data_IF_203194966576
#
_entry.id   IF_203194966576
#
_cell.length_a   1.000
_cell.length_b   1.000
_cell.length_c   1.000
_cell.angle_alpha   90.00
_cell.angle_beta   90.00
_cell.angle_gamma   90.00
#
_symmetry.space_group_name_H-M   'P 1'
#
loop_
_entity.id
_entity.type
_entity.pdbx_description
1 polymer ?
#
# COMPACT_ATOMS: atom_id res chain seq x y z
N UNK A 1 -22.82 1.75 24.45
CA UNK A 1 -22.33 2.15 23.45
C UNK A 1 -22.42 1.05 22.46
N UNK A 2 -23.15 1.22 21.99
CA UNK A 2 -23.74 0.75 20.64
C UNK A 2 -23.03 -0.10 19.62
N UNK A 3 -22.90 -1.09 19.36
CA UNK A 3 -21.70 -1.41 18.22
C UNK A 3 -22.25 -1.99 17.15
N UNK A 4 -21.64 -0.68 16.12
CA UNK A 4 -22.52 -0.59 14.65
C UNK A 4 -22.05 -1.56 13.71
N UNK A 5 -22.62 -3.11 13.75
CA UNK A 5 -22.10 -3.81 12.36
C UNK A 5 -21.74 -3.97 11.02
N UNK A 6 -20.66 -4.16 10.78
CA UNK A 6 -20.23 -4.39 9.23
C UNK A 6 -21.03 -3.73 8.26
N UNK A 7 -22.67 -3.93 8.36
CA UNK A 7 -23.31 -4.22 7.40
C UNK A 7 -23.78 -2.40 7.23
N UNK A 8 -23.97 -2.12 9.09
CA UNK A 8 -24.43 -0.46 9.19
C UNK A 8 -23.47 0.08 8.43
N UNK A 9 -22.09 0.21 8.11
CA UNK A 9 -20.96 0.69 7.74
C UNK A 9 -21.01 0.87 6.23
N UNK A 10 -21.61 -0.59 5.65
CA UNK A 10 -21.27 -0.35 4.06
C UNK A 10 -22.46 0.75 3.70
N UNK A 11 -23.33 0.70 4.72
CA UNK A 11 -25.02 1.24 4.43
C UNK A 11 -24.38 2.75 4.40
N UNK A 12 -23.81 3.53 5.06
CA UNK A 12 -23.18 4.88 5.24
C UNK A 12 -22.24 5.55 4.36
N UNK A 13 -21.42 4.53 3.50
CA UNK A 13 -20.67 4.65 2.40
C UNK A 13 -21.40 5.01 1.03
N UNK A 14 -22.15 4.18 1.20
CA UNK A 14 -23.16 4.14 -0.06
C UNK A 14 -24.16 5.47 -0.25
N UNK A 15 -24.11 6.12 0.85
CA UNK A 15 -25.40 7.52 1.30
C UNK A 15 -24.06 8.66 0.37
N UNK A 16 -23.05 8.44 0.78
CA UNK A 16 -22.10 10.31 0.73
C UNK A 16 -21.84 9.99 -0.65
N UNK A 17 -22.48 9.66 -1.80
CA UNK A 17 -21.45 9.31 -3.24
C UNK A 17 -22.78 9.77 -4.48
N UNK A 18 -24.13 10.16 -3.96
CA UNK A 18 -25.82 10.62 -4.61
C UNK A 18 -25.82 12.13 -4.54
N UNK A 19 -24.89 13.16 -4.70
CA UNK A 19 -25.32 14.41 -5.15
C UNK A 19 -24.25 15.13 -5.57
N UNK A 20 -25.01 15.54 -6.55
CA UNK A 20 -24.42 16.54 -7.60
C UNK A 20 -23.98 16.49 -9.26
N UNK A 21 -25.36 16.27 -10.03
CA UNK A 21 -24.90 17.08 -11.59
C UNK A 21 -26.11 17.78 -11.74
N UNK A 22 -26.67 18.32 -11.96
CA UNK A 22 -27.93 18.81 -13.25
C UNK A 22 -27.35 19.72 -14.23
N UNK A 23 -28.37 19.27 -14.91
CA UNK A 23 -28.92 19.74 -16.23
C UNK A 23 -28.21 20.44 -17.11
N UNK A 24 -28.05 20.06 -18.42
CA UNK A 24 -27.47 20.93 -19.39
C UNK A 24 -28.13 19.73 -20.79
N UNK A 25 -29.82 20.81 -21.54
CA UNK A 25 -30.49 20.00 -22.46
C UNK A 25 -30.18 20.95 -23.67
N UNK A 26 -30.61 19.83 -25.13
CA UNK A 26 -31.43 20.33 -26.19
C UNK A 26 -30.09 20.64 -27.19
N UNK A 27 -30.12 19.61 -28.95
CA UNK A 27 -31.14 19.69 -29.31
C UNK A 27 -30.40 18.78 -30.76
N UNK A 28 -31.31 18.38 -30.97
CA UNK A 28 -32.21 18.20 -32.17
C UNK A 28 -32.25 18.06 -33.46
N UNK A 29 -33.00 17.11 -34.53
CA UNK A 29 -33.11 17.72 -35.27
C UNK A 29 -32.46 16.94 -36.66
N UNK A 30 -33.01 15.47 -37.63
CA UNK A 30 -34.54 15.13 -38.26
C UNK A 30 -34.15 14.09 -39.06
N UNK A 31 -35.00 13.47 -39.49
CA UNK A 31 -35.77 12.81 -40.60
C UNK A 31 -34.93 11.42 -40.64
N UNK A 32 -35.71 10.94 -41.51
CA UNK A 32 -36.92 10.51 -41.81
C UNK A 32 -37.43 9.04 -42.23
N UNK A 33 -38.22 8.54 -41.53
CA UNK A 33 -39.30 7.69 -42.36
C UNK A 33 -38.86 6.01 -42.83
N UNK A 34 -39.13 4.56 -42.12
CA UNK A 34 -39.79 3.66 -42.97
C UNK A 34 -40.63 2.99 -42.34
N UNK A 35 -41.54 2.92 -42.15
CA UNK A 35 -42.51 1.74 -41.00
C UNK A 35 -42.52 0.19 -41.56
N UNK A 36 -42.52 -0.63 -40.74
CA UNK A 36 -43.00 -1.60 -40.55
C UNK A 36 -42.75 -2.12 -38.91
N UNK A 37 -44.51 -2.71 -38.76
CA UNK A 37 -44.71 -3.33 -37.40
C UNK A 37 -44.40 -4.44 -37.73
N UNK A 38 -43.60 -4.46 -36.26
CA UNK A 38 -43.31 -6.55 -35.80
C UNK A 38 -43.66 -6.14 -34.22
N UNK A 39 -44.66 -6.64 -34.04
CA UNK A 39 -44.71 -7.32 -32.62
C UNK A 39 -43.59 -6.50 -31.81
N UNK A 40 -44.16 -6.50 -30.09
CA UNK A 40 -43.87 -6.17 -28.78
C UNK A 40 -43.41 -7.23 -28.53
N UNK A 41 -42.23 -7.74 -28.40
CA UNK A 41 -41.41 -8.52 -27.62
C UNK A 41 -40.78 -7.63 -26.68
N UNK A 42 -40.80 -8.17 -25.24
CA UNK A 42 -39.76 -7.87 -24.22
C UNK A 42 -38.33 -7.19 -24.56
N UNK A 43 -38.15 -5.93 -24.74
CA UNK A 43 -36.41 -5.57 -25.03
C UNK A 43 -35.73 -6.51 -23.87
N UNK A 44 -34.89 -7.37 -24.92
CA UNK A 44 -33.95 -8.40 -23.93
C UNK A 44 -32.80 -7.58 -22.52
N UNK A 45 -32.66 -8.05 -21.85
CA UNK A 45 -31.81 -7.52 -20.90
C UNK A 45 -30.47 -7.08 -21.13
N UNK A 46 -30.43 -7.91 -22.30
CA UNK A 46 -28.46 -7.86 -22.52
C UNK A 46 -28.55 -7.42 -24.56
N UNK A 47 -27.79 -6.95 -24.83
CA UNK A 47 -26.96 -6.38 -26.05
C UNK A 47 -26.68 -8.04 -26.64
N UNK A 48 -27.04 -8.61 -27.52
CA UNK A 48 -26.22 -10.39 -27.91
C UNK A 48 -24.64 -9.87 -28.60
N UNK A 49 -23.75 -10.58 -28.19
CA UNK A 49 -22.73 -10.36 -27.91
C UNK A 49 -21.81 -11.29 -27.23
N UNK A 50 -20.71 -11.24 -27.43
CA UNK A 50 -19.44 -11.66 -26.80
C UNK A 50 -18.54 -10.47 -26.32
N UNK A 51 -18.59 -10.57 -25.03
CA UNK A 51 -17.83 -9.52 -24.15
C UNK A 51 -16.44 -9.75 -23.51
N UNK A 52 -15.51 -8.89 -23.15
CA UNK A 52 -14.62 -9.50 -22.54
C UNK A 52 -14.25 -8.12 -21.36
N UNK A 53 -14.19 -9.17 -20.46
CA UNK A 53 -13.58 -7.81 -18.79
C UNK A 53 -11.62 -8.27 -18.23
N UNK A 54 -11.69 -7.91 -17.74
CA UNK A 54 -10.07 -8.20 -17.00
C UNK A 54 -9.88 -7.54 -15.78
N UNK A 55 -9.43 -8.15 -14.92
CA UNK A 55 -8.85 -7.68 -13.25
C UNK A 55 -7.15 -8.24 -12.97
N UNK A 56 -7.32 -7.57 -12.04
CA UNK A 56 -6.12 -8.04 -11.66
C UNK A 56 -5.94 -9.18 -10.55
N UNK A 57 -5.52 -9.98 -10.69
CA UNK A 57 -5.63 -11.61 -9.83
C UNK A 57 -4.15 -11.04 -8.98
N UNK A 58 -3.59 -12.50 -8.43
CA UNK A 58 -2.60 -12.01 -7.25
C UNK A 58 -1.28 -12.58 -8.06
N UNK A 59 -1.12 -12.85 -8.95
CA UNK A 59 0.58 -13.47 -9.71
C UNK A 59 0.11 -12.61 -11.42
N UNK A 60 -1.22 -12.32 -12.03
CA UNK A 60 -1.51 -11.90 -13.53
C UNK A 60 -2.76 -11.23 -13.30
N UNK A 61 -3.29 -10.92 -14.59
CA UNK A 61 -4.60 -10.14 -15.07
C UNK A 61 -5.09 -11.59 -15.56
N UNK A 62 -6.33 -11.29 -14.43
CA UNK A 62 -7.47 -12.39 -14.94
C UNK A 62 -8.35 -11.69 -15.94
N UNK A 63 -8.89 -12.50 -16.85
CA UNK A 63 -9.56 -12.11 -18.41
C UNK A 63 -10.81 -13.17 -18.51
N UNK A 64 -11.86 -12.27 -18.21
CA UNK A 64 -12.96 -13.42 -18.33
C UNK A 64 -14.00 -12.47 -19.56
N UNK A 65 -14.48 -13.76 -20.63
CA UNK A 65 -14.74 -13.31 -21.67
C UNK A 65 -16.32 -13.97 -21.65
N UNK A 66 -17.32 -13.06 -22.03
CA UNK A 66 -18.72 -13.57 -21.82
C UNK A 66 -19.41 -13.98 -23.01
N UNK A 67 -20.25 -14.83 -23.45
CA UNK A 67 -21.34 -14.40 -24.76
C UNK A 67 -22.88 -14.22 -23.85
N UNK A 68 -23.39 -13.30 -24.37
CA UNK A 68 -24.71 -12.91 -23.98
C UNK A 68 -25.76 -13.16 -25.24
N UNK A 69 -26.89 -14.09 -25.45
CA UNK A 69 -28.54 -13.66 -25.78
C UNK A 69 -28.74 -12.50 -25.40
N UNK A 70 -29.77 -11.78 -26.00
CA UNK A 70 -30.88 -11.07 -25.79
C UNK A 70 -31.64 -11.17 -24.24
N UNK A 71 -31.30 -12.17 -23.51
CA UNK A 71 -31.99 -12.62 -21.88
C UNK A 71 -31.22 -13.51 -21.14
N UNK A 72 -29.72 -13.46 -21.68
CA UNK A 72 -28.85 -14.89 -20.77
C UNK A 72 -27.22 -14.68 -21.26
N UNK A 73 -27.08 -15.47 -20.10
CA UNK A 73 -25.34 -15.51 -20.36
C UNK A 73 -25.42 -17.13 -21.38
N UNK A 74 -24.68 -17.22 -22.03
CA UNK A 74 -24.74 -18.47 -22.86
C UNK A 74 -23.21 -19.09 -23.27
N UNK A 75 -22.62 -18.57 -22.91
CA UNK A 75 -21.08 -18.84 -22.79
C UNK A 75 -20.03 -18.16 -21.71
N UNK A 76 -18.68 -18.81 -20.98
CA UNK A 76 -18.15 -18.11 -20.07
C UNK A 76 -16.64 -18.46 -20.26
N UNK A 77 -15.63 -18.25 -20.89
CA UNK A 77 -14.49 -18.53 -20.89
C UNK A 77 -13.02 -17.55 -19.49
N UNK A 78 -13.14 -18.45 -18.69
CA UNK A 78 -12.38 -17.66 -17.41
C UNK A 78 -10.85 -18.37 -17.67
N UNK A 79 -9.90 -17.14 -18.16
CA UNK A 79 -8.25 -17.20 -17.85
C UNK A 79 -7.45 -17.08 -16.96
N UNK A 80 -7.22 -17.61 -16.36
CA UNK A 80 -6.27 -17.38 -14.81
C UNK A 80 -4.82 -17.85 -15.06
N UNK A 81 -4.84 -18.19 -16.23
CA UNK A 81 -3.54 -19.42 -16.76
C UNK A 81 -2.17 -18.64 -15.83
N UNK A 82 -2.44 -17.41 -15.62
CA UNK A 82 -0.82 -16.57 -15.32
C UNK A 82 -1.21 -16.43 -14.08
N UNK A 83 -1.99 -17.39 -13.09
CA UNK A 83 -2.59 -17.23 -11.56
C UNK A 83 -1.58 -18.46 -10.52
N UNK A 84 -1.46 -18.81 -9.52
CA UNK A 84 -0.48 -19.87 -9.12
C UNK A 84 -1.16 -20.85 -9.18
N UNK A 85 -0.51 -22.00 -10.01
CA UNK A 85 -1.00 -22.99 -10.30
C UNK A 85 -1.74 -24.18 -9.59
N UNK A 86 -1.62 -23.77 -8.39
CA UNK A 86 -1.95 -25.20 -7.69
C UNK A 86 -3.55 -24.52 -7.28
N UNK A 87 -3.94 -23.21 -7.17
CA UNK A 87 -4.84 -22.39 -6.35
C UNK A 87 -5.75 -21.36 -7.53
N UNK A 88 -4.66 -20.49 -7.78
CA UNK A 88 -6.11 -19.37 -8.68
C UNK A 88 -6.05 -20.20 -10.48
N UNK A 89 -4.84 -20.61 -10.68
CA UNK A 89 -5.26 -21.57 -12.01
C UNK A 89 -6.22 -22.71 -11.62
N UNK A 90 -6.04 -23.67 -11.11
CA UNK A 90 -7.10 -24.91 -10.82
C UNK A 90 -8.56 -24.17 -10.46
N UNK A 91 -8.94 -22.68 -10.51
CA UNK A 91 -10.20 -22.31 -9.70
C UNK A 91 -10.90 -21.81 -10.88
N UNK A 92 -10.35 -22.06 -12.33
CA UNK A 92 -11.00 -21.63 -13.23
C UNK A 92 -12.37 -22.05 -13.82
N UNK A 93 -12.17 -23.23 -13.62
CA UNK A 93 -13.60 -24.12 -14.28
C UNK A 93 -14.72 -23.77 -13.51
N UNK A 94 -14.19 -24.01 -12.03
CA UNK A 94 -15.38 -23.58 -11.22
C UNK A 94 -15.74 -22.61 -11.10
N UNK A 95 -15.01 -21.72 -11.36
CA UNK A 95 -15.48 -20.03 -11.30
C UNK A 95 -16.76 -19.79 -12.64
N UNK A 96 -15.40 -19.94 -13.83
CA UNK A 96 -17.03 -20.58 -15.04
C UNK A 96 -18.30 -20.98 -14.61
N UNK A 97 -18.59 -22.14 -13.90
CA UNK A 97 -19.63 -23.09 -13.62
C UNK A 97 -20.44 -21.81 -12.89
N UNK A 98 -19.57 -21.53 -11.71
CA UNK A 98 -20.84 -20.76 -10.46
C UNK A 98 -21.29 -19.34 -11.87
N UNK A 99 -20.34 -18.92 -12.60
CA UNK A 99 -20.81 -17.29 -13.82
C UNK A 99 -21.92 -18.05 -14.66
N UNK A 100 -21.71 -19.19 -15.00
CA UNK A 100 -23.20 -19.63 -15.93
C UNK A 100 -23.99 -19.65 -15.22
N UNK A 101 -24.07 -20.39 -14.12
CA UNK A 101 -25.81 -21.09 -13.45
C UNK A 101 -25.96 -19.73 -12.99
N UNK A 102 -25.30 -18.66 -12.39
CA UNK A 102 -25.55 -17.73 -11.56
C UNK A 102 -26.48 -16.91 -12.45
N UNK A 103 -26.00 -16.81 -13.49
CA UNK A 103 -26.00 -15.76 -15.00
C UNK A 103 -25.86 -14.09 -14.00
N UNK A 104 -25.04 -13.57 -13.39
CA UNK A 104 -24.67 -13.06 -12.28
C UNK A 104 -23.38 -12.82 -12.33
N UNK A 105 -22.71 -11.69 -11.63
CA UNK A 105 -21.29 -11.54 -11.45
C UNK A 105 -21.43 -12.25 -9.78
N UNK A 106 -22.49 -11.83 -9.28
CA UNK A 106 -22.62 -12.31 -7.72
C UNK A 106 -22.86 -14.30 -7.71
N UNK A 107 -21.13 -14.25 -7.36
CA UNK A 107 -20.71 -15.75 -7.33
C UNK A 107 -20.18 -16.10 -5.96
N UNK A 108 -20.12 -17.46 -5.30
CA UNK A 108 -19.36 -17.40 -4.27
C UNK A 108 -17.74 -16.98 -4.42
N UNK A 109 -17.64 -17.78 -5.19
CA UNK A 109 -15.69 -18.10 -5.57
C UNK A 109 -15.79 -19.58 -5.11
N UNK A 110 -14.19 -19.61 -5.06
CA UNK A 110 -13.03 -20.52 -4.75
C UNK A 110 -12.86 -20.50 -3.37
N UNK A 111 -12.95 -21.78 -2.51
CA UNK A 111 -11.93 -21.45 -1.02
C UNK A 111 -10.45 -21.82 -1.44
N UNK A 112 -9.68 -20.45 -0.53
CA UNK A 112 -8.30 -20.94 -0.78
C UNK A 112 -7.92 -20.15 -2.36
N UNK A 113 -8.85 -19.87 -2.88
CA UNK A 113 -8.26 -18.86 -4.12
C UNK A 113 -9.32 -17.35 -4.09
N UNK A 114 -9.58 -16.79 -3.16
CA UNK A 114 -10.03 -15.84 -3.07
C UNK A 114 -9.81 -14.21 -3.68
N UNK A 115 -8.39 -14.12 -4.27
CA UNK A 115 -8.61 -12.86 -4.77
C UNK A 115 -8.22 -12.97 -6.01
N UNK A 116 -7.99 -14.55 -6.63
CA UNK A 116 -8.33 -14.71 -7.91
C UNK A 116 -10.02 -14.59 -8.10
N UNK A 117 -10.57 -15.33 -7.40
CA UNK A 117 -11.87 -15.00 -7.56
C UNK A 117 -12.59 -13.67 -7.30
N UNK A 118 -12.45 -13.21 -6.93
CA UNK A 118 -12.76 -11.19 -6.77
C UNK A 118 -12.26 -10.84 -7.90
N UNK A 119 -11.01 -11.21 -8.78
CA UNK A 119 -10.80 -10.78 -9.60
C UNK A 119 -11.90 -11.43 -10.67
N UNK A 120 -11.91 -12.65 -10.99
CA UNK A 120 -13.22 -12.87 -11.81
C UNK A 120 -14.23 -12.58 -11.68
N UNK A 121 -15.04 -11.82 -10.50
CA UNK A 121 -16.38 -11.20 -10.37
C UNK A 121 -15.83 -9.82 -10.70
N UNK A 122 -14.82 -9.11 -10.45
CA UNK A 122 -14.60 -7.88 -11.14
C UNK A 122 -14.62 -7.41 -12.64
N UNK A 123 -14.09 -8.73 -13.13
CA UNK A 123 -13.81 -9.39 -14.70
C UNK A 123 -15.54 -9.45 -15.23
N UNK A 124 -15.98 -10.60 -14.75
CA UNK A 124 -17.81 -10.96 -15.08
C UNK A 124 -18.44 -9.63 -15.24
N UNK A 125 -18.24 -8.45 -13.88
CA UNK A 125 -19.10 -7.46 -13.85
C UNK A 125 -18.93 -6.48 -14.70
N UNK A 126 -17.76 -6.34 -15.31
CA UNK A 126 -17.45 -5.53 -16.50
C UNK A 126 -18.37 -6.09 -17.88
N UNK A 127 -18.07 -7.51 -18.01
CA UNK A 127 -18.52 -8.20 -19.42
C UNK A 127 -20.36 -7.72 -19.06
N UNK A 128 -20.76 -7.98 -17.96
CA UNK A 128 -22.79 -7.68 -17.89
C UNK A 128 -22.55 -5.88 -17.96
N UNK A 129 -21.90 -5.00 -17.53
CA UNK A 129 -22.01 -3.41 -17.63
C UNK A 129 -22.16 -3.35 -18.98
N UNK A 130 -21.17 -3.89 -20.11
CA UNK A 130 -21.14 -4.02 -21.45
C UNK A 130 -22.16 -4.37 -22.03
N UNK A 131 -22.83 -5.61 -21.44
CA UNK A 131 -24.06 -6.23 -22.71
C UNK A 131 -25.19 -5.46 -22.17
N UNK A 132 -25.15 -5.32 -21.29
CA UNK A 132 -26.57 -3.85 -20.80
C UNK A 132 -26.01 -2.19 -20.95
N UNK A 133 -25.05 -1.99 -21.84
CA UNK A 133 -25.13 -0.91 -22.45
C UNK A 133 -24.47 0.27 -21.74
N UNK A 134 -24.37 -0.39 -20.07
CA UNK A 134 -23.73 0.48 -19.10
C UNK A 134 -22.52 1.10 -19.78
N UNK A 135 -22.31 2.16 -19.54
CA UNK A 135 -21.03 3.12 -19.96
C UNK A 135 -19.51 1.92 -19.27
N UNK A 136 -18.86 1.27 -19.30
CA UNK A 136 -17.90 0.39 -18.69
C UNK A 136 -17.25 1.61 -18.09
N UNK A 137 -17.14 1.53 -16.79
CA UNK A 137 -15.88 1.75 -15.92
C UNK A 137 -14.52 1.37 -17.10
N UNK A 138 -14.17 2.06 -17.82
CA UNK A 138 -12.94 1.17 -18.49
C UNK A 138 -11.80 1.12 -17.38
N UNK A 139 -11.57 -0.66 -17.01
CA UNK A 139 -10.76 -1.10 -16.64
C UNK A 139 -9.56 -0.33 -16.65
N UNK A 140 -8.57 -0.06 -15.79
CA UNK A 140 -7.66 0.78 -15.79
C UNK A 140 -7.19 0.00 -16.76
N UNK A 141 -6.89 0.50 -17.74
CA UNK A 141 -5.48 -0.20 -19.01
C UNK A 141 -4.25 -0.38 -17.94
N UNK A 142 -4.43 -1.26 -17.56
CA UNK A 142 -2.52 -1.57 -17.09
C UNK A 142 -1.65 -1.11 -18.54
N UNK A 143 -0.78 -0.41 -18.57
CA UNK A 143 0.15 -0.28 -19.74
C UNK A 143 0.45 -1.31 -20.15
N UNK A 144 -0.01 -1.37 -21.30
CA UNK A 144 0.20 -2.67 -22.72
C UNK A 144 1.77 -1.95 -23.16
N UNK A 145 2.72 -1.57 -22.35
CA UNK A 145 3.66 -1.22 -23.42
C UNK A 145 5.35 -1.16 -22.38
N UNK A 146 6.08 -0.46 -22.46
CA UNK A 146 7.21 -0.42 -21.80
C UNK A 146 7.37 -0.85 -20.35
N UNK A 147 7.65 -1.65 -19.59
CA UNK A 147 7.74 -2.26 -18.05
C UNK A 147 7.96 -0.91 -17.24
N UNK A 148 8.70 0.59 -17.63
CA UNK A 148 8.68 1.31 -17.35
C UNK A 148 7.43 2.41 -17.14
N UNK A 149 6.15 2.23 -17.64
CA UNK A 149 5.23 3.18 -17.86
C UNK A 149 4.31 3.40 -16.82
N UNK A 150 4.37 2.43 -15.64
CA UNK A 150 3.94 2.55 -14.36
C UNK A 150 4.48 3.09 -13.73
N UNK A 151 5.57 3.82 -14.08
CA UNK A 151 6.59 4.74 -13.03
C UNK A 151 6.40 6.05 -13.36
N UNK A 152 5.39 6.45 -14.09
CA UNK A 152 5.41 7.29 -14.86
C UNK A 152 6.36 7.91 -15.83
N UNK A 153 6.32 9.43 -15.98
CA UNK A 153 7.72 10.25 -16.78
C UNK A 153 8.16 10.99 -15.38
N UNK A 154 9.39 11.24 -15.40
CA UNK A 154 10.42 12.11 -14.48
C UNK A 154 9.51 13.01 -14.48
N UNK A 155 9.77 14.36 -12.89
CA UNK A 155 8.91 15.22 -13.02
C UNK A 155 9.31 16.13 -13.44
N UNK A 156 9.09 17.01 -14.63
CA UNK A 156 9.89 18.14 -15.11
C UNK A 156 9.70 19.44 -14.08
N UNK A 157 10.76 19.72 -13.33
CA UNK A 157 10.58 20.91 -12.36
C UNK A 157 11.57 22.32 -13.41
N UNK A 158 11.25 22.96 -13.32
CA UNK A 158 11.63 24.13 -13.72
C UNK A 158 12.57 25.16 -13.23
N UNK A 159 14.16 25.04 -13.31
CA UNK A 159 14.87 25.59 -12.51
C UNK A 159 14.51 27.01 -11.80
N UNK A 160 13.66 27.48 -12.49
CA UNK A 160 13.41 28.81 -12.02
C UNK A 160 12.22 28.98 -10.91
N UNK A 161 11.35 27.65 -11.17
CA UNK A 161 10.39 26.95 -10.31
C UNK A 161 11.25 26.82 -8.69
N UNK A 162 12.58 26.84 -8.64
CA UNK A 162 13.32 26.16 -7.33
C UNK A 162 13.25 27.55 -6.68
N UNK A 163 12.76 27.60 -5.88
CA UNK A 163 13.03 29.20 -4.90
C UNK A 163 14.60 29.17 -3.98
N UNK A 164 14.36 27.89 -3.46
CA UNK A 164 15.69 27.69 -1.87
C UNK A 164 15.92 26.94 -2.55
N UNK A 165 17.79 27.00 -2.31
CA UNK A 165 18.62 26.11 -1.84
C UNK A 165 18.96 25.28 -0.65
N UNK A 166 19.09 24.55 0.16
CA UNK A 166 19.65 24.12 1.15
C UNK A 166 20.51 22.78 0.80
N UNK A 167 22.43 23.24 1.78
CA UNK A 167 23.26 22.22 1.46
C UNK A 167 23.10 22.03 2.65
N UNK A 168 23.66 20.30 2.47
CA UNK A 168 23.74 19.53 3.58
C UNK A 168 24.59 18.24 3.57
N UNK A 169 24.79 17.67 4.77
CA UNK A 169 25.72 16.34 4.12
C UNK A 169 24.30 15.08 4.26
N UNK A 170 23.65 15.13 4.28
CA UNK A 170 22.47 13.75 4.56
C UNK A 170 20.98 14.58 4.50
N UNK A 171 20.34 13.65 3.52
CA UNK A 171 18.77 14.32 3.33
C UNK A 171 18.25 13.07 3.96
N UNK A 172 17.17 13.27 5.24
CA UNK A 172 16.69 11.78 5.36
C UNK A 172 14.92 12.47 4.70
N UNK A 173 14.48 11.53 4.15
CA UNK A 173 13.02 11.59 3.71
C UNK A 173 11.87 11.13 4.12
N UNK A 174 10.95 11.47 4.94
CA UNK A 174 9.94 11.03 6.16
C UNK A 174 10.61 10.97 7.69
N UNK A 175 9.32 11.62 8.38
CA UNK A 175 9.62 11.56 9.73
C UNK A 175 8.32 10.52 10.28
N UNK A 176 8.26 9.19 9.99
CA UNK A 176 7.80 7.77 10.37
C UNK A 176 8.93 7.55 11.26
N UNK A 177 8.62 5.84 11.70
CA UNK A 177 9.60 5.82 12.78
C UNK A 177 11.12 5.44 12.17
N UNK A 178 11.40 5.51 11.02
CA UNK A 178 12.59 4.95 10.26
C UNK A 178 13.58 6.16 10.12
N UNK A 179 12.58 7.62 9.64
CA UNK A 179 13.67 8.70 9.82
C UNK A 179 13.90 9.15 11.21
N UNK A 180 12.54 9.12 12.04
CA UNK A 180 12.91 9.88 13.58
C UNK A 180 14.33 8.74 14.28
N UNK A 181 13.83 7.49 14.16
CA UNK A 181 15.29 6.72 14.41
C UNK A 181 16.65 7.44 13.70
N UNK A 182 16.68 7.49 13.01
CA UNK A 182 18.11 8.27 11.76
C UNK A 182 18.27 9.59 12.38
N UNK A 183 17.37 10.03 11.97
CA UNK A 183 17.62 11.79 12.62
C UNK A 183 17.66 11.45 14.50
N UNK A 184 17.21 11.12 15.21
CA UNK A 184 18.11 11.11 16.44
C UNK A 184 19.37 10.34 16.16
N UNK A 185 19.85 9.46 15.74
CA UNK A 185 20.99 8.99 16.02
C UNK A 185 21.99 9.73 15.61
N UNK A 186 21.59 10.32 14.15
CA UNK A 186 22.02 11.62 13.17
C UNK A 186 22.83 12.62 14.78
N UNK A 187 21.51 13.02 14.86
CA UNK A 187 22.00 14.18 15.62
C UNK A 187 22.73 13.73 17.13
N UNK A 188 22.53 12.74 17.69
CA UNK A 188 23.23 12.31 18.69
C UNK A 188 24.76 12.08 18.20
N UNK A 189 25.11 12.14 17.26
CA UNK A 189 26.59 11.96 16.38
C UNK A 189 26.73 13.13 15.89
N UNK A 190 26.28 14.45 16.01
CA UNK A 190 26.79 15.56 15.21
C UNK A 190 26.82 15.50 13.82
N UNK A 191 25.88 14.75 13.38
CA UNK A 191 26.04 14.68 11.69
C UNK A 191 25.46 16.37 10.79
N UNK A 192 26.09 16.32 9.95
CA UNK A 192 25.29 17.81 9.17
C UNK A 192 23.87 16.73 8.40
N UNK A 193 22.38 17.48 8.90
CA UNK A 193 21.64 16.64 8.30
C UNK A 193 20.14 17.31 8.15
N UNK A 194 19.60 16.99 7.47
CA UNK A 194 17.81 17.70 7.33
C UNK A 194 17.03 16.72 6.91
N UNK A 195 15.70 16.77 7.90
CA UNK A 195 14.55 15.93 7.36
C UNK A 195 13.27 16.56 6.99
N UNK A 196 12.96 15.82 5.93
CA UNK A 196 11.89 16.32 5.71
C UNK A 196 10.51 15.63 5.68
N UNK A 197 9.64 15.81 5.68
CA UNK A 197 8.17 15.43 6.30
C UNK A 197 6.59 16.08 5.54
N UNK A 198 5.97 15.39 4.48
CA UNK A 198 5.11 15.66 3.83
C UNK A 198 3.69 16.46 4.68
N UNK A 199 4.12 16.08 5.69
CA UNK A 199 2.55 16.08 6.75
C UNK A 199 3.27 17.33 7.68
N UNK A 200 2.22 18.10 8.66
CA UNK A 200 2.45 18.57 9.38
C UNK A 200 3.21 18.39 10.64
N UNK A 201 3.59 16.91 10.90
CA UNK A 201 3.65 16.57 11.91
C UNK A 201 4.27 15.44 11.95
N UNK A 202 5.22 14.59 13.08
CA UNK A 202 5.61 13.55 12.68
C UNK A 202 4.98 12.50 13.26
N UNK A 203 4.74 11.02 11.87
CA UNK A 203 4.41 10.52 11.87
C UNK A 203 4.15 9.03 13.03
N UNK A 204 3.86 8.31 13.01
CA UNK A 204 4.15 6.67 14.06
C UNK A 204 2.39 6.31 13.60
N UNK A 205 3.31 5.50 12.48
CA UNK A 205 1.68 4.67 11.76
C UNK A 205 1.87 3.39 13.02
N UNK A 206 2.76 3.00 13.50
CA UNK A 206 2.73 2.08 14.09
C UNK A 206 3.82 2.18 15.74
N UNK A 207 3.22 1.89 16.66
CA UNK A 207 3.91 1.83 17.65
C UNK A 207 4.79 1.00 18.14
N UNK A 208 5.00 -0.29 17.51
CA UNK A 208 5.65 -1.47 17.58
C UNK A 208 6.87 -1.51 16.91
N UNK A 209 8.01 -1.72 17.58
CA UNK A 209 9.74 -1.62 16.79
C UNK A 209 9.73 -3.39 17.41
N UNK A 210 10.10 -3.69 16.32
CA UNK A 210 10.86 -4.98 16.76
C UNK A 210 12.44 -5.31 16.19
N UNK A 211 12.82 -5.80 17.66
CA UNK A 211 14.18 -6.02 17.65
C UNK A 211 14.79 -7.16 17.72
N UNK A 212 15.75 -7.37 17.52
CA UNK A 212 16.24 -8.68 17.48
C UNK A 212 17.53 -9.07 18.63
N UNK A 213 17.04 -9.71 19.53
CA UNK A 213 18.12 -10.07 20.94
C UNK A 213 18.45 -8.49 21.81
N UNK A 214 17.03 -7.89 21.35
CA UNK A 214 17.31 -6.77 22.51
C UNK A 214 16.81 -6.76 23.72
N UNK A 215 16.82 -5.38 24.47
CA UNK A 215 16.56 -5.52 25.90
C UNK A 215 15.85 -6.46 26.72
N UNK A 216 14.77 -6.96 25.60
CA UNK A 216 13.31 -7.39 26.53
C UNK A 216 13.75 -9.29 26.24
N UNK A 217 14.19 -9.72 25.23
CA UNK A 217 15.27 -11.00 25.07
C UNK A 217 16.17 -10.87 26.22
N UNK A 218 16.84 -10.09 26.29
CA UNK A 218 18.33 -10.18 27.09
C UNK A 218 17.80 -10.09 28.44
N UNK A 219 16.73 -9.50 28.99
CA UNK A 219 15.99 -9.30 30.17
C UNK A 219 15.66 -11.15 30.39
N UNK A 220 14.58 -11.71 29.66
CA UNK A 220 14.22 -13.28 29.91
C UNK A 220 15.29 -14.36 29.25
N UNK A 221 16.57 -13.77 29.04
CA UNK A 221 17.73 -14.92 28.47
C UNK A 221 17.74 -15.64 27.12
N UNK A 222 16.61 -15.12 26.40
CA UNK A 222 16.62 -15.60 25.24
C UNK A 222 17.31 -15.07 24.19
N UNK A 223 17.67 -15.92 23.52
CA UNK A 223 18.71 -15.70 22.29
C UNK A 223 18.15 -16.39 21.23
N UNK A 224 18.16 -15.18 19.90
CA UNK A 224 17.30 -16.38 18.89
C UNK A 224 18.67 -16.69 17.95
N UNK A 225 18.14 -17.47 17.46
CA UNK A 225 19.23 -18.41 16.26
C UNK A 225 18.99 -17.54 14.91
N UNK A 226 20.08 -16.47 14.35
CA UNK A 226 19.42 -15.50 13.24
C UNK A 226 19.77 -16.16 12.17
N UNK A 227 20.37 -17.01 12.39
CA UNK A 227 20.35 -17.80 10.88
C UNK A 227 19.18 -18.80 10.77
N UNK A 228 18.64 -18.96 11.21
CA UNK A 228 17.05 -19.44 10.52
C UNK A 228 16.08 -18.43 11.05
N UNK A 229 16.18 -17.53 11.99
CA UNK A 229 15.33 -15.90 11.76
C UNK A 229 15.49 -15.00 10.32
N UNK A 230 16.47 -15.49 9.92
CA UNK A 230 17.21 -14.89 8.12
C UNK A 230 16.07 -15.68 7.24
N UNK A 231 16.16 -17.05 7.32
CA UNK A 231 15.50 -18.28 6.49
C UNK A 231 14.21 -18.02 6.97
N UNK A 232 13.57 -18.31 7.69
CA UNK A 232 11.90 -17.81 7.84
C UNK A 232 11.41 -16.50 7.37
N UNK A 233 12.36 -15.70 7.82
CA UNK A 233 11.74 -14.09 7.31
C UNK A 233 12.17 -14.09 5.32
N UNK A 234 13.13 -14.71 4.92
CA UNK A 234 12.92 -15.00 3.80
C UNK A 234 11.60 -15.81 3.07
N UNK A 235 11.64 -16.77 3.78
CA UNK A 235 10.11 -17.97 3.60
C UNK A 235 9.02 -16.80 3.82
N UNK A 236 8.72 -16.61 4.76
CA UNK A 236 7.75 -15.50 4.83
C UNK A 236 7.27 -14.62 3.68
N UNK A 237 8.52 -13.82 3.26
CA UNK A 237 8.44 -12.62 2.09
C UNK A 237 8.55 -13.51 0.79
N UNK A 238 8.30 -15.24 0.51
CA UNK A 238 8.17 -15.80 -0.86
C UNK A 238 10.01 -15.63 -1.97
N UNK A 239 10.91 -15.15 -0.95
CA UNK A 239 11.86 -15.07 -1.68
C UNK A 239 12.49 -13.92 -1.91
N UNK A 240 11.50 -12.74 -1.96
CA UNK A 240 11.56 -11.52 -2.08
C UNK A 240 11.93 -10.61 -1.82
N UNK A 241 12.13 -10.60 -0.68
CA UNK A 241 13.15 -10.18 0.38
C UNK A 241 14.72 -9.62 -0.29
N UNK A 242 15.34 -8.33 -0.23
CA UNK A 242 16.55 -8.45 -0.02
C UNK A 242 16.96 -9.05 1.30
N UNK A 243 17.89 -9.88 1.89
CA UNK A 243 18.66 -10.95 2.38
C UNK A 243 19.83 -9.74 3.42
N UNK A 244 20.20 -8.77 2.71
CA UNK A 244 21.27 -8.15 3.09
C UNK A 244 20.69 -7.07 4.43
N UNK A 245 19.58 -6.59 3.62
CA UNK A 245 19.00 -5.63 4.71
C UNK A 245 18.08 -6.45 5.69
N UNK A 246 17.48 -7.36 5.57
CA UNK A 246 17.31 -8.30 6.87
C UNK A 246 18.40 -9.07 7.81
N UNK A 247 19.80 -9.26 6.89
CA UNK A 247 20.63 -9.31 7.72
C UNK A 247 20.99 -8.03 8.85
N UNK A 248 20.90 -7.12 7.78
CA UNK A 248 21.17 -5.64 8.73
C UNK A 248 20.19 -5.19 10.18
N UNK A 249 18.99 -5.75 9.85
CA UNK A 249 17.97 -5.42 11.26
C UNK A 249 18.10 -6.52 11.95
N UNK A 250 18.93 -7.82 11.39
CA UNK A 250 18.85 -9.23 12.65
C UNK A 250 20.25 -8.29 13.13
N UNK A 251 21.39 -7.79 12.85
CA UNK A 251 22.42 -7.64 13.66
C UNK A 251 22.04 -6.07 14.53
N UNK A 252 21.84 -5.47 13.93
CA UNK A 252 21.73 -3.88 14.33
C UNK A 252 20.75 -3.52 15.00
N UNK A 253 19.72 -4.41 15.15
CA UNK A 253 18.53 -3.61 15.84
C UNK A 253 18.38 -3.56 17.41
N UNK A 254 18.93 -4.72 17.61
CA UNK A 254 19.31 -4.71 18.97
C UNK A 254 20.41 -3.51 19.87
N UNK A 255 21.23 -2.75 19.07
CA UNK A 255 21.94 -1.70 19.63
C UNK A 255 20.93 -0.57 19.00
N UNK A 256 19.96 -0.13 17.80
CA UNK A 256 19.04 0.77 17.64
C UNK A 256 18.21 1.07 18.77
N UNK A 257 17.37 0.00 19.23
CA UNK A 257 16.50 0.04 20.26
C UNK A 257 16.73 0.37 21.54
N UNK A 258 18.15 -0.28 21.83
CA UNK A 258 18.91 0.66 23.11
C UNK A 258 18.96 1.83 23.48
N UNK A 259 19.43 2.14 22.21
CA UNK A 259 19.93 3.75 21.79
C UNK A 259 18.63 4.51 21.67
N UNK A 260 17.60 4.17 21.46
CA UNK A 260 15.90 4.90 21.28
C UNK A 260 15.53 4.64 22.92
N UNK A 261 15.67 3.39 23.46
CA UNK A 261 15.48 3.62 24.84
C UNK A 261 15.74 4.02 25.71
N UNK A 262 17.90 4.25 25.99
CA UNK A 262 18.18 5.38 26.34
C UNK A 262 17.97 6.86 26.84
N UNK A 263 17.15 7.56 25.16
CA UNK A 263 16.32 8.52 25.41
C UNK A 263 15.66 8.97 25.99
N UNK A 264 14.39 7.18 25.84
CA UNK A 264 12.92 7.50 25.94
C UNK A 264 13.16 7.40 27.69
N UNK A 265 13.87 6.42 28.58
CA UNK A 265 14.50 5.92 29.32
C UNK A 265 14.76 6.99 30.15
N UNK A 266 15.64 7.14 30.00
CA UNK A 266 17.15 7.94 30.95
C UNK A 266 16.83 9.59 30.81
N UNK A 267 16.17 10.04 29.33
CA UNK A 267 16.11 11.63 29.66
C UNK A 267 15.10 11.97 29.47
N UNK A 268 13.50 11.43 28.98
CA UNK A 268 12.64 11.51 29.03
C UNK A 268 11.62 11.37 30.47
N UNK A 269 12.27 9.99 31.13
CA UNK A 269 11.50 9.19 32.23
C UNK A 269 10.79 8.24 31.74
N UNK A 270 10.14 8.01 30.19
CA UNK A 270 9.51 7.31 29.68
C UNK A 270 9.53 5.65 29.69
N UNK A 271 9.27 4.97 29.79
CA UNK A 271 9.50 3.16 30.33
C UNK A 271 8.89 2.86 28.78
N UNK A 272 10.10 2.39 28.24
CA UNK A 272 9.77 1.48 26.68
C UNK A 272 9.35 0.15 27.71
N UNK A 273 8.26 -0.77 27.22
CA UNK A 273 8.08 -2.46 27.43
C UNK A 273 8.14 -2.71 26.26
N UNK A 274 8.30 -4.56 26.31
CA UNK A 274 7.77 -5.38 25.57
C UNK A 274 7.34 -6.34 25.49
N UNK A 275 7.13 -7.06 24.29
CA UNK A 275 5.76 -8.02 24.59
C UNK A 275 6.94 -9.29 23.87
N UNK A 276 6.45 -10.51 24.81
CA UNK A 276 6.75 -11.57 24.04
C UNK A 276 5.66 -12.66 23.72
N UNK A 277 5.69 -13.27 23.13
CA UNK A 277 5.38 -14.25 22.09
C UNK A 277 3.85 -15.10 22.88
N UNK A 278 3.95 -15.16 24.70
CA UNK A 278 2.32 -15.77 25.24
C UNK A 278 1.46 -14.84 25.17
N UNK A 279 1.51 -13.37 25.30
CA UNK A 279 0.88 -12.83 24.85
C UNK A 279 0.38 -12.47 23.05
N UNK A 280 1.17 -12.55 22.23
CA UNK A 280 1.08 -12.79 20.69
C UNK A 280 0.87 -14.09 20.87
N UNK A 281 -0.15 -15.00 21.55
CA UNK A 281 -0.72 -16.46 20.71
C UNK A 281 -0.91 -15.99 18.95
N UNK A 282 -0.12 -16.43 18.59
CA UNK A 282 -0.46 -16.82 17.07
C UNK A 282 -1.75 -17.69 17.44
N UNK A 283 -3.23 -17.94 16.89
CA UNK A 283 -4.01 -18.56 16.84
C UNK A 283 -3.00 -19.85 16.50
N UNK A 284 -3.42 -21.77 16.99
CA UNK A 284 -2.99 -22.28 16.24
C UNK A 284 -2.97 -22.69 14.85
N UNK A 285 -3.84 -22.29 14.44
CA UNK A 285 -4.31 -22.31 13.22
C UNK A 285 -3.26 -21.41 11.93
N UNK A 286 -2.76 -20.49 12.47
CA UNK A 286 -1.72 -19.60 12.10
C UNK A 286 -0.08 -20.57 12.59
N UNK A 287 -0.03 -21.80 12.96
CA UNK A 287 0.87 -22.22 13.23
C UNK A 287 2.25 -22.91 11.88
N UNK A 288 1.95 -22.91 11.30
CA UNK A 288 2.21 -22.80 9.79
C UNK A 288 3.44 -21.77 9.63
N UNK A 289 2.95 -20.42 9.95
CA UNK A 289 3.39 -19.35 9.47
C UNK A 289 3.90 -18.91 10.80
N UNK A 290 4.04 -19.81 12.07
CA UNK A 290 4.66 -19.46 13.28
C UNK A 290 5.94 -19.88 13.12
N UNK A 291 6.58 -19.11 12.81
CA UNK A 291 8.38 -19.14 13.18
C UNK A 291 8.19 -19.54 14.49
N UNK A 292 9.18 -20.48 14.88
CA UNK A 292 9.39 -20.68 16.62
C UNK A 292 9.97 -19.74 17.31
N UNK A 293 10.62 -18.34 16.65
CA UNK A 293 10.95 -17.46 17.19
C UNK A 293 10.03 -16.06 16.84
N UNK A 294 9.72 -15.93 18.15
CA UNK A 294 9.95 -14.43 18.95
C UNK A 294 10.30 -13.37 18.64
N UNK A 295 9.72 -12.09 17.96
CA UNK A 295 10.00 -11.33 18.09
C UNK A 295 9.68 -10.68 18.96
N UNK A 296 10.78 -9.50 19.67
CA UNK A 296 10.37 -9.09 20.78
C UNK A 296 9.72 -7.80 20.58
N UNK A 297 8.81 -7.32 20.50
CA UNK A 297 8.30 -6.73 20.14
C UNK A 297 7.85 -5.41 21.30
N UNK A 298 8.70 -4.51 21.19
CA UNK A 298 8.73 -3.39 21.95
C UNK A 298 7.66 -2.22 21.76
N UNK A 299 7.02 -2.01 22.56
CA UNK A 299 5.92 -0.84 22.96
C UNK A 299 6.51 -0.43 23.96
N UNK A 300 6.28 1.33 23.34
CA UNK A 300 6.71 2.19 24.58
C UNK A 300 5.10 2.78 25.17
N UNK A 301 5.37 3.08 26.75
CA UNK A 301 3.99 2.90 27.16
C UNK A 301 3.45 4.29 27.78
N UNK A 302 3.84 5.65 27.15
CA UNK A 302 3.37 7.13 27.51
C UNK A 302 2.24 7.38 27.45
N UNK A 303 1.90 6.57 25.88
CA UNK A 303 0.14 6.88 26.24
C UNK A 303 -0.73 5.61 24.98
N UNK A 304 -1.12 4.54 25.84
CA UNK A 304 -1.54 3.64 24.64
C UNK A 304 -2.77 4.62 23.73
N UNK A 305 -3.12 5.46 23.21
CA UNK A 305 -3.82 5.92 22.53
C UNK A 305 -3.14 6.14 21.32
N UNK A 306 -2.16 6.62 21.42
CA UNK A 306 -1.09 7.27 19.85
C UNK A 306 0.57 6.57 20.38
N UNK A 307 0.58 5.94 18.80
CA UNK A 307 2.21 5.93 18.81
C UNK A 307 3.35 7.15 18.48
N UNK A 308 2.51 7.92 18.23
CA UNK A 308 3.08 9.63 18.16
C UNK A 308 3.49 10.36 18.73
N UNK A 309 3.64 9.74 20.21
CA UNK A 309 4.14 10.43 21.45
C UNK A 309 5.55 9.23 21.22
N UNK A 310 6.39 8.95 20.67
CA UNK A 310 7.62 8.26 20.71
C UNK A 310 8.53 8.86 19.35
N UNK A 311 7.53 9.26 18.58
CA UNK A 311 8.43 10.20 17.59
C UNK A 311 8.27 11.45 17.89
N UNK A 312 7.43 12.21 18.50
CA UNK A 312 7.11 13.56 19.19
C UNK A 312 8.42 13.56 20.33
N UNK A 313 8.97 12.46 21.18
CA UNK A 313 9.83 13.16 22.06
C UNK A 313 11.11 13.04 21.18
N UNK A 314 10.74 11.59 19.78
CA UNK A 314 12.70 11.84 19.65
C UNK A 314 12.39 13.30 18.23
N UNK A 315 11.55 13.59 18.23
CA UNK A 315 11.47 15.02 17.55
C UNK A 315 12.13 16.46 18.81
N UNK A 316 11.42 16.10 19.58
CA UNK A 316 11.67 17.46 20.89
C UNK A 316 13.21 16.80 21.12
N UNK A 317 13.87 15.36 21.23
CA UNK A 317 15.35 15.11 21.20
C UNK A 317 16.06 16.01 20.38
N UNK A 318 15.65 15.62 19.27
CA UNK A 318 16.55 16.23 17.83
C UNK A 318 16.46 17.77 18.39
N UNK A 319 15.58 18.33 18.63
CA UNK A 319 15.24 20.30 18.65
C UNK A 319 16.23 20.75 19.43
N UNK A 320 16.35 20.11 20.52
CA UNK A 320 16.85 20.32 22.14
C UNK A 320 18.68 19.97 21.45
N UNK A 321 19.22 19.58 20.44
CA UNK A 321 20.46 19.59 19.84
C UNK A 321 20.68 20.16 18.95
N UNK A 322 19.64 21.16 18.48
CA UNK A 322 19.63 22.08 17.14
C UNK A 322 19.29 21.70 16.14
N UNK A 323 18.70 20.83 16.07
CA UNK A 323 18.19 20.10 14.77
C UNK A 323 16.42 20.47 14.29
N UNK A 324 15.97 20.36 13.62
CA UNK A 324 14.24 20.33 13.23
C UNK A 324 13.58 19.44 11.64
N UNK A 325 13.11 19.20 11.50
CA UNK A 325 12.45 18.88 10.63
C UNK A 325 11.38 20.04 9.72
N UNK A 326 11.49 19.72 8.40
CA UNK A 326 10.88 20.86 7.52
C UNK A 326 9.69 19.73 7.07
N UNK A 327 8.68 20.64 7.90
CA UNK A 327 7.25 19.79 7.59
C UNK A 327 6.81 20.34 5.98
N UNK A 328 5.40 19.76 6.26
CA UNK A 328 4.85 20.46 4.63
C UNK A 328 5.58 19.98 3.34
N UNK A 329 6.50 19.50 3.28
CA UNK A 329 7.63 19.28 2.40
C UNK A 329 7.88 18.13 1.68
N UNK A 330 7.69 17.63 0.48
CA UNK A 330 7.37 16.27 -0.04
C UNK A 330 8.35 16.09 -1.16
N UNK A 331 8.77 15.16 -0.97
CA UNK A 331 10.11 14.48 -2.12
C UNK A 331 9.48 14.69 -3.56
N UNK A 332 9.78 15.28 -4.16
CA UNK A 332 9.18 15.93 -5.52
C UNK A 332 10.17 14.68 -6.70
N UNK A 333 11.67 15.11 -6.52
CA UNK A 333 12.52 14.60 -7.69
C UNK A 333 13.61 14.27 -6.76
N UNK A 334 14.51 13.25 -6.93
CA UNK A 334 15.74 13.04 -6.79
C UNK A 334 16.37 13.25 -7.68
N UNK A 335 17.79 14.02 -7.16
CA UNK A 335 18.74 14.43 -8.31
C UNK A 335 20.52 13.56 -8.46
N UNK A 336 20.50 13.34 -9.70
CA UNK A 336 21.98 12.68 -10.18
C UNK A 336 23.04 12.98 -10.40
N UNK A 337 24.24 12.55 -10.46
CA UNK A 337 25.23 13.49 -11.10
C UNK A 337 25.19 12.56 -12.38
N UNK A 338 26.18 12.48 -13.07
CA UNK A 338 26.59 11.94 -14.19
C UNK A 338 26.69 10.50 -14.36
N UNK A 339 27.37 10.00 -13.03
CA UNK A 339 27.37 8.90 -12.46
C UNK A 339 26.39 8.12 -12.26
N UNK A 340 25.31 8.49 -12.05
CA UNK A 340 23.88 8.12 -11.37
C UNK A 340 23.79 8.47 -9.92
N UNK A 341 24.76 8.61 -9.32
CA UNK A 341 24.81 8.74 -7.93
C UNK A 341 23.53 9.69 -7.79
N UNK A 342 22.91 9.56 -6.51
CA UNK A 342 22.12 10.46 -6.10
C UNK A 342 23.07 11.61 -5.18
N UNK A 343 22.86 12.93 -5.48
CA UNK A 343 23.42 13.92 -4.74
C UNK A 343 22.47 15.14 -4.67
N UNK A 344 21.38 15.04 -4.61
CA UNK A 344 20.24 15.43 -3.39
C UNK A 344 18.61 15.58 -4.01
N UNK A 345 17.78 16.54 -3.75
CA UNK A 345 16.63 16.22 -4.01
C UNK A 345 15.92 17.60 -4.52
N UNK A 346 14.92 17.20 -5.05
CA UNK A 346 13.82 18.33 -5.27
C UNK A 346 12.70 17.81 -4.02
N UNK A 347 11.92 18.94 -3.33
CA UNK A 347 10.76 18.99 -3.17
C UNK A 347 10.27 20.28 -2.83
N UNK A 348 8.93 20.08 -2.72
CA UNK A 348 8.22 20.77 -2.93
C UNK A 348 7.35 21.08 -2.01
N UNK A 349 6.78 22.51 -1.02
CA UNK A 349 6.25 22.84 -0.03
C UNK A 349 4.87 22.06 -0.09
N UNK A 350 3.95 21.56 0.51
CA UNK A 350 2.84 21.50 0.09
C UNK A 350 1.65 22.37 0.76
N UNK A 351 2.22 23.79 1.00
CA UNK A 351 1.40 24.36 1.78
C UNK A 351 1.01 25.71 0.60
N UNK A 352 2.49 25.99 -0.21
CA UNK A 352 2.37 26.89 -1.35
C UNK A 352 2.56 26.63 -2.41
N UNK A 353 2.92 25.17 -2.74
CA UNK A 353 3.71 24.29 -4.46
C UNK A 353 4.93 25.05 -4.77
N UNK A 354 5.50 25.88 -3.80
CA UNK A 354 6.97 26.26 -4.66
C UNK A 354 7.58 25.13 -3.87
N UNK A 355 9.14 24.92 -4.97
CA UNK A 355 10.00 23.75 -4.71
C UNK A 355 11.67 24.37 -4.01
N UNK A 356 12.25 23.18 -3.36
CA UNK A 356 13.45 23.85 -2.65
C UNK A 356 14.21 22.61 -2.39
N UNK A 357 15.31 22.64 -3.39
CA UNK A 357 16.31 22.24 -3.44
C UNK A 357 17.29 21.62 -2.16
N UNK A 358 17.63 20.23 -2.01
CA UNK A 358 18.40 20.07 -1.26
C UNK A 358 19.55 18.96 -1.90
N UNK A 359 20.95 20.00 -1.62
CA UNK A 359 22.25 19.47 -1.87
C UNK A 359 22.47 18.01 -0.81
N UNK A 360 22.80 17.05 -0.91
CA UNK A 360 23.37 15.97 0.19
C UNK A 360 24.45 15.54 -0.37
N UNK A 361 25.60 16.27 0.48
CA UNK A 361 27.20 15.70 -0.06
C UNK A 361 27.33 14.21 0.04
N UNK A 362 26.87 13.57 1.11
CA UNK A 362 26.82 12.68 1.81
C UNK A 362 25.91 11.50 0.99
N UNK A 363 24.95 11.95 1.33
CA UNK A 363 23.18 11.02 0.48
C UNK A 363 22.09 11.36 0.90
N UNK A 364 21.09 10.37 0.43
CA UNK A 364 19.33 10.62 0.71
C UNK A 364 19.41 9.48 1.65
N UNK A 365 18.55 9.12 2.92
CA UNK A 365 18.08 8.38 3.05
C UNK A 365 16.65 9.05 2.99
N UNK A 366 16.26 7.62 2.18
CA UNK A 366 14.66 6.92 2.00
C UNK A 366 13.75 6.69 3.05
N UNK A 367 12.86 7.03 3.77
CA UNK A 367 12.19 6.29 5.61
C UNK A 367 10.91 6.41 5.15
#
# INVERSE_FOLDING_TARGET
MNKISRKGFLKIAAAAAMSGVTAGALAACNAASSSTAASSGAAGSYTPGTYTGTAEGISSTVKVTMTFSDSAVTDVVVDTSGETASYGAAAAEELKNQLLNAGSDEIDGVSGSTITSDAVKKAAKSCFAQAKGEATVTSVQLPTGDETDWLGKEPDIDEAAITETVDTDIVIVGAGNGGMFAAAYAAAKGLNFRVIEQNGNVQDTRHWVGAVDGFGAQEQGIKMDRAKLLSEVSRYASGKCDQRVVKTWINESAEMIEFVRSIMEDKYGVKMIYTYGDEAKWPAENAEHNTDYMYPEIEYTYDRSSGAARNELLLQYIQELGYDVDFKTSLAKLEKNSDGRITGIIAQSTEDDHFIRYNANKGVLLA
#
